data_IF_769723965693
#
_entry.id   IF_769723965693
#
_cell.length_a   1.000
_cell.length_b   1.000
_cell.length_c   1.000
_cell.angle_alpha   90.00
_cell.angle_beta   90.00
_cell.angle_gamma   90.00
#
_symmetry.space_group_name_H-M   'P 1'
#
loop_
_entity.id
_entity.type
_entity.pdbx_description
1 polymer ?
#
# COMPACT_ATOMS: atom_id res chain seq x y z
N UNK A 1 40.80 -47.49 -23.92
CA UNK A 1 41.64 -48.16 -24.01
C UNK A 1 42.53 -47.38 -25.23
N UNK A 2 42.44 -46.27 -25.45
CA UNK A 2 43.08 -45.70 -26.60
C UNK A 2 44.58 -45.00 -25.85
N UNK A 3 44.46 -44.51 -24.58
CA UNK A 3 46.10 -44.38 -24.13
C UNK A 3 46.87 -45.36 -23.39
N UNK A 4 47.07 -46.88 -23.64
CA UNK A 4 47.79 -47.49 -23.65
C UNK A 4 48.61 -47.81 -24.78
N UNK A 5 48.03 -48.25 -25.84
CA UNK A 5 48.55 -48.30 -27.48
C UNK A 5 49.79 -47.16 -27.87
N UNK A 6 49.62 -46.16 -27.46
CA UNK A 6 50.81 -45.05 -27.59
C UNK A 6 51.80 -45.25 -26.90
N UNK A 7 51.92 -45.54 -25.75
CA UNK A 7 52.47 -46.18 -24.64
C UNK A 7 53.68 -47.39 -24.94
N UNK A 8 52.96 -48.31 -25.12
CA UNK A 8 53.33 -49.68 -25.69
C UNK A 8 54.19 -49.35 -26.93
N UNK A 9 53.40 -48.97 -28.28
CA UNK A 9 54.41 -48.23 -29.52
C UNK A 9 55.60 -47.28 -28.99
N UNK A 10 55.85 -46.64 -28.11
CA UNK A 10 56.52 -45.90 -27.28
C UNK A 10 57.41 -45.93 -26.82
N UNK A 11 57.45 -47.45 -26.25
CA UNK A 11 58.28 -48.22 -25.20
C UNK A 11 59.27 -49.11 -26.42
N UNK A 12 58.65 -49.34 -27.39
CA UNK A 12 58.56 -50.54 -28.36
C UNK A 12 59.62 -49.70 -29.17
N UNK A 13 59.52 -48.73 -29.81
CA UNK A 13 60.24 -47.45 -30.47
C UNK A 13 61.46 -47.61 -29.36
N UNK A 14 61.41 -46.92 -28.51
CA UNK A 14 62.72 -46.82 -27.14
C UNK A 14 63.57 -48.02 -27.81
N UNK A 15 62.99 -49.16 -27.21
CA UNK A 15 63.74 -50.39 -26.89
C UNK A 15 64.68 -50.86 -28.68
N UNK A 16 63.67 -50.46 -29.82
CA UNK A 16 64.46 -50.33 -30.89
C UNK A 16 65.44 -49.36 -31.08
N UNK A 17 65.47 -48.34 -31.04
CA UNK A 17 66.50 -47.07 -31.18
C UNK A 17 67.41 -47.68 -30.24
N UNK A 18 67.49 -47.68 -29.33
CA UNK A 18 68.49 -47.75 -28.38
C UNK A 18 69.09 -48.94 -28.76
N UNK A 19 68.34 -50.02 -28.80
CA UNK A 19 68.97 -51.37 -29.95
C UNK A 19 70.29 -50.89 -31.27
N UNK A 20 69.62 -50.04 -31.73
CA UNK A 20 69.80 -49.19 -33.15
C UNK A 20 71.40 -48.70 -33.04
N UNK A 21 71.28 -47.75 -31.63
CA UNK A 21 72.58 -47.13 -31.61
C UNK A 21 73.55 -47.62 -30.70
N UNK A 22 73.01 -48.91 -29.73
CA UNK A 22 74.19 -49.70 -29.34
C UNK A 22 74.70 -50.31 -30.28
N UNK A 23 74.11 -51.06 -31.58
CA UNK A 23 74.57 -51.82 -32.37
C UNK A 23 75.61 -51.17 -33.08
N UNK A 24 75.57 -49.69 -33.49
CA UNK A 24 76.56 -49.43 -33.65
C UNK A 24 77.94 -49.11 -33.45
N UNK A 25 77.83 -48.82 -32.20
CA UNK A 25 78.76 -48.31 -31.33
C UNK A 25 80.15 -49.56 -30.63
N UNK A 26 79.39 -51.26 -31.23
CA UNK A 26 80.60 -52.03 -31.10
C UNK A 26 79.85 -53.24 -31.47
N UNK A 27 80.30 -54.14 -32.82
CA UNK A 27 79.82 -54.86 -33.40
C UNK A 27 79.34 -56.48 -32.79
N UNK A 28 79.83 -56.83 -31.60
CA UNK A 28 79.72 -58.00 -31.10
C UNK A 28 79.30 -58.44 -29.81
N UNK A 29 79.43 -57.20 -28.71
CA UNK A 29 78.80 -57.28 -27.14
C UNK A 29 78.52 -56.57 -26.74
N UNK A 30 78.27 -55.25 -27.31
CA UNK A 30 77.93 -54.32 -27.08
C UNK A 30 76.43 -53.61 -27.83
N UNK A 31 76.14 -54.43 -28.61
CA UNK A 31 74.73 -54.04 -29.11
C UNK A 31 73.50 -54.39 -28.33
N UNK A 32 73.50 -55.56 -27.74
CA UNK A 32 72.68 -55.98 -27.05
C UNK A 32 72.72 -55.02 -25.50
N UNK A 33 73.37 -54.93 -24.71
CA UNK A 33 73.96 -54.12 -23.59
C UNK A 33 73.22 -52.34 -24.04
N UNK A 34 73.81 -51.87 -25.31
CA UNK A 34 73.57 -50.48 -25.56
C UNK A 34 71.92 -50.63 -26.24
N UNK A 35 71.28 -51.99 -26.25
CA UNK A 35 69.70 -51.43 -26.53
C UNK A 35 68.83 -51.73 -24.66
N UNK A 36 69.69 -52.97 -24.21
CA UNK A 36 69.05 -52.62 -22.64
C UNK A 36 69.54 -51.55 -22.32
N UNK A 37 70.51 -51.32 -22.04
CA UNK A 37 70.55 -49.56 -21.33
C UNK A 37 69.26 -48.50 -21.96
N UNK A 38 69.38 -48.47 -23.50
CA UNK A 38 68.51 -47.54 -23.71
C UNK A 38 67.23 -47.58 -23.94
N UNK A 39 66.77 -48.95 -24.05
CA UNK A 39 65.46 -49.50 -23.60
C UNK A 39 65.18 -48.65 -22.05
N UNK A 40 66.15 -49.29 -21.37
CA UNK A 40 65.64 -48.62 -19.74
C UNK A 40 66.01 -47.28 -19.78
N UNK A 41 66.26 -46.45 -20.15
CA UNK A 41 66.74 -45.01 -20.35
C UNK A 41 65.11 -44.59 -20.94
N UNK A 42 64.84 -45.10 -21.67
CA UNK A 42 63.42 -44.30 -22.21
C UNK A 42 62.67 -45.03 -21.59
N UNK A 43 62.31 -46.25 -20.81
CA UNK A 43 61.60 -46.30 -19.99
C UNK A 43 61.53 -45.98 -18.81
N UNK A 44 62.39 -45.28 -18.26
CA UNK A 44 62.21 -44.85 -17.04
C UNK A 44 62.09 -43.16 -17.21
N UNK A 45 62.14 -43.12 -18.48
CA UNK A 45 62.25 -41.17 -19.04
C UNK A 45 60.46 -41.17 -19.02
N UNK A 46 59.81 -41.94 -19.83
CA UNK A 46 58.61 -42.42 -19.99
C UNK A 46 58.36 -42.56 -18.32
N UNK A 47 58.16 -43.48 -17.39
CA UNK A 47 57.38 -43.72 -16.12
C UNK A 47 57.81 -41.93 -15.56
N UNK A 48 59.08 -41.40 -15.35
CA UNK A 48 58.94 -40.00 -14.54
C UNK A 48 58.19 -38.88 -15.55
N UNK A 49 58.31 -38.72 -16.86
CA UNK A 49 56.99 -37.67 -17.35
C UNK A 49 55.66 -38.12 -17.07
N UNK A 50 55.43 -39.42 -17.31
CA UNK A 50 53.85 -40.20 -16.61
C UNK A 50 53.44 -40.07 -14.98
N UNK A 51 54.48 -39.96 -14.20
CA UNK A 51 54.43 -39.69 -12.75
C UNK A 51 54.25 -37.77 -12.65
N UNK A 52 55.08 -37.66 -13.62
CA UNK A 52 55.24 -35.85 -13.29
C UNK A 52 53.74 -35.26 -13.62
N UNK A 53 53.03 -35.91 -14.99
CA UNK A 53 51.61 -35.59 -15.24
C UNK A 53 50.51 -35.91 -14.14
N UNK A 54 51.00 -36.95 -13.60
CA UNK A 54 49.80 -37.70 -12.54
C UNK A 54 50.47 -36.67 -11.10
N UNK A 55 51.42 -36.46 -11.15
CA UNK A 55 51.33 -35.63 -9.82
C UNK A 55 51.03 -34.06 -9.94
N UNK A 56 50.59 -33.45 -11.16
CA UNK A 56 50.37 -32.03 -11.29
C UNK A 56 48.85 -32.28 -11.55
N UNK A 57 48.46 -33.54 -11.76
CA UNK A 57 46.46 -33.50 -11.43
C UNK A 57 46.86 -33.59 -10.21
N UNK A 58 47.21 -34.56 -10.04
CA UNK A 58 46.99 -34.67 -7.86
C UNK A 58 47.15 -33.23 -7.45
N UNK A 59 48.26 -32.48 -7.55
CA UNK A 59 48.43 -30.94 -6.97
C UNK A 59 46.97 -30.52 -6.50
N UNK A 60 46.67 -30.12 -8.13
CA UNK A 60 45.48 -29.47 -8.65
C UNK A 60 44.56 -29.92 -7.92
N UNK A 61 44.21 -31.29 -8.01
CA UNK A 61 42.80 -32.13 -7.43
C UNK A 61 43.43 -31.44 -5.66
N UNK A 62 44.20 -31.30 -4.81
CA UNK A 62 44.27 -30.86 -3.60
C UNK A 62 43.93 -29.62 -3.58
N UNK A 63 44.68 -28.64 -4.45
CA UNK A 63 43.89 -27.43 -4.37
C UNK A 63 42.78 -26.77 -4.49
N UNK A 64 42.21 -25.42 -4.19
CA UNK A 64 41.07 -25.01 -4.35
C UNK A 64 40.38 -25.25 -5.77
N UNK A 65 40.80 -25.87 -6.51
CA UNK A 65 40.31 -26.07 -8.23
C UNK A 65 40.39 -24.64 -8.85
N UNK A 66 41.43 -24.14 -8.75
CA UNK A 66 41.02 -22.28 -8.98
C UNK A 66 42.11 -22.49 -10.62
N UNK A 67 41.42 -22.38 -11.51
CA UNK A 67 42.16 -22.66 -12.59
C UNK A 67 41.76 -23.64 -13.50
N UNK A 68 42.45 -24.04 -14.59
CA UNK A 68 42.01 -24.75 -15.58
C UNK A 68 43.03 -25.87 -15.41
N UNK A 69 42.19 -27.60 -15.31
CA UNK A 69 42.70 -28.49 -15.23
C UNK A 69 44.27 -28.70 -16.15
N UNK A 70 45.02 -29.44 -15.77
CA UNK A 70 46.38 -29.81 -16.81
C UNK A 70 46.04 -30.02 -18.15
N UNK A 71 46.56 -29.63 -18.88
CA UNK A 71 45.85 -29.99 -20.18
C UNK A 71 47.10 -30.83 -21.15
N UNK A 72 47.47 -31.99 -20.33
CA UNK A 72 48.47 -32.81 -20.74
C UNK A 72 47.99 -33.49 -22.22
N UNK A 73 48.63 -34.49 -22.62
CA UNK A 73 48.24 -34.92 -23.31
C UNK A 73 47.79 -36.67 -22.94
N UNK A 74 47.07 -37.83 -23.71
CA UNK A 74 46.92 -38.87 -23.41
C UNK A 74 46.26 -39.09 -22.31
N UNK A 75 46.47 -40.12 -21.49
CA UNK A 75 45.51 -40.76 -20.79
C UNK A 75 45.48 -39.52 -19.29
N UNK A 76 45.70 -38.98 -18.93
CA UNK A 76 46.38 -37.98 -17.73
C UNK A 76 45.55 -36.69 -18.09
N UNK A 77 45.00 -36.39 -19.40
CA UNK A 77 44.69 -35.21 -20.13
C UNK A 77 43.36 -35.44 -20.24
N UNK A 78 42.63 -36.70 -20.35
CA UNK A 78 41.54 -36.83 -20.79
C UNK A 78 40.85 -37.33 -19.60
N UNK A 79 41.72 -37.67 -18.31
CA UNK A 79 41.24 -37.99 -16.89
C UNK A 79 40.64 -36.57 -16.24
N UNK A 80 41.81 -35.61 -16.53
CA UNK A 80 41.55 -34.45 -16.17
C UNK A 80 40.88 -33.61 -16.62
N UNK A 81 40.66 -33.47 -17.98
CA UNK A 81 39.55 -33.36 -18.63
C UNK A 81 37.96 -33.58 -18.14
N UNK A 82 37.98 -34.52 -18.08
CA UNK A 82 36.64 -35.47 -17.49
C UNK A 82 36.16 -35.24 -16.01
N UNK A 83 37.14 -35.11 -15.36
CA UNK A 83 37.06 -34.44 -13.89
C UNK A 83 36.78 -33.27 -13.52
N UNK A 84 37.77 -32.40 -13.95
CA UNK A 84 37.33 -30.68 -14.70
C UNK A 84 35.98 -31.05 -14.93
N UNK A 85 35.41 -31.34 -16.21
CA UNK A 85 33.85 -31.29 -16.44
C UNK A 85 33.01 -31.77 -15.49
N UNK A 86 33.36 -32.79 -14.93
CA UNK A 86 32.49 -33.39 -13.87
C UNK A 86 32.16 -31.83 -12.29
N UNK A 87 33.37 -31.54 -11.98
CA UNK A 87 33.43 -30.54 -11.14
C UNK A 87 32.53 -29.16 -11.56
N UNK A 88 32.91 -28.72 -12.35
CA UNK A 88 32.41 -27.65 -13.09
C UNK A 88 30.83 -27.69 -13.04
N UNK A 89 30.16 -28.94 -13.38
CA UNK A 89 28.59 -29.38 -13.64
C UNK A 89 28.36 -29.42 -11.90
N UNK A 90 28.78 -29.98 -11.18
CA UNK A 90 28.25 -29.90 -10.26
C UNK A 90 28.44 -28.41 -9.17
N UNK A 91 29.49 -27.70 -9.22
CA UNK A 91 29.50 -26.57 -9.42
C UNK A 91 28.37 -25.37 -9.69
N UNK A 92 28.40 -25.51 -10.72
CA UNK A 92 26.91 -25.05 -11.63
C UNK A 92 25.90 -24.95 -11.17
N UNK A 93 25.29 -26.39 -10.93
CA UNK A 93 24.03 -27.42 -9.92
C UNK A 93 23.78 -26.82 -8.77
N UNK A 94 25.13 -26.63 -7.75
CA UNK A 94 25.04 -26.14 -6.48
C UNK A 94 24.54 -24.31 -6.52
N UNK A 95 25.30 -23.67 -7.60
CA UNK A 95 24.61 -22.45 -7.69
C UNK A 95 24.13 -22.01 -8.15
N UNK A 96 23.04 -22.91 -9.09
CA UNK A 96 21.23 -22.72 -9.60
C UNK A 96 20.86 -22.93 -8.17
N UNK A 97 20.83 -24.16 -7.49
CA UNK A 97 20.30 -24.28 -5.58
C UNK A 97 20.40 -23.17 -4.98
N UNK A 98 21.60 -22.82 -5.01
CA UNK A 98 21.62 -21.73 -3.94
C UNK A 98 20.88 -20.35 -4.50
N UNK A 99 20.77 -19.98 -5.64
CA UNK A 99 19.74 -18.62 -6.65
C UNK A 99 18.90 -19.61 -6.33
N UNK A 100 18.04 -20.12 -6.48
CA UNK A 100 17.04 -20.47 -6.25
C UNK A 100 16.14 -20.22 -4.99
N UNK A 101 17.02 -20.74 -3.69
CA UNK A 101 16.90 -20.62 -2.61
C UNK A 101 16.63 -19.08 -2.14
N UNK A 102 18.18 -18.46 -2.51
CA UNK A 102 18.22 -16.93 -2.36
C UNK A 102 16.74 -16.46 -2.87
N UNK A 103 16.54 -16.37 -4.22
CA UNK A 103 15.61 -15.90 -4.97
C UNK A 103 14.07 -16.31 -4.22
N UNK A 104 13.85 -17.65 -3.68
CA UNK A 104 12.70 -17.96 -2.69
C UNK A 104 12.51 -17.34 -1.35
N UNK A 105 13.88 -17.12 -0.77
CA UNK A 105 14.01 -16.20 0.32
C UNK A 105 13.48 -14.86 0.67
N UNK A 106 13.93 -14.29 -0.71
CA UNK A 106 13.97 -12.90 -1.17
C UNK A 106 12.25 -12.80 -1.48
N UNK A 107 11.70 -13.29 -2.19
CA UNK A 107 10.04 -13.35 -2.20
C UNK A 107 9.29 -13.47 -0.78
N UNK A 108 9.92 -14.46 0.41
CA UNK A 108 8.94 -14.73 1.10
C UNK A 108 8.96 -13.44 2.29
N UNK A 109 10.49 -12.30 1.79
CA UNK A 109 10.92 -11.07 2.66
C UNK A 109 9.50 -10.15 2.09
N UNK A 110 9.30 -10.20 0.92
CA UNK A 110 8.90 -9.20 -0.22
C UNK A 110 7.42 -9.52 -0.03
N UNK A 111 6.73 -10.44 0.73
CA UNK A 111 5.39 -11.07 1.21
C UNK A 111 4.33 -9.39 2.07
N UNK A 112 3.51 -9.40 1.73
CA UNK A 112 3.03 -8.27 2.54
C UNK A 112 2.49 -8.95 3.54
N UNK A 113 2.06 -10.06 4.00
CA UNK A 113 1.91 -10.91 5.04
C UNK A 113 3.10 -11.55 5.91
N UNK A 114 3.03 -11.30 7.09
CA UNK A 114 3.94 -12.27 8.01
C UNK A 114 4.22 -13.22 7.68
N UNK A 115 5.14 -13.92 7.66
CA UNK A 115 5.61 -15.18 7.76
C UNK A 115 6.51 -15.61 8.53
N UNK A 116 5.98 -17.05 9.66
CA UNK A 116 6.96 -17.62 10.62
C UNK A 116 7.09 -18.66 10.13
N UNK A 117 8.31 -19.67 10.23
CA UNK A 117 8.47 -20.54 10.16
C UNK A 117 8.61 -21.53 11.38
N UNK A 118 8.24 -22.60 12.13
CA UNK A 118 8.59 -23.45 13.24
C UNK A 118 8.88 -24.27 13.09
N UNK A 119 9.87 -25.11 14.07
CA UNK A 119 10.23 -26.16 14.24
C UNK A 119 9.35 -26.97 15.10
N UNK A 120 9.39 -28.64 14.91
CA UNK A 120 8.79 -29.53 15.42
C UNK A 120 8.23 -29.28 17.11
N UNK A 121 9.46 -28.32 17.78
CA UNK A 121 9.14 -28.01 18.85
C UNK A 121 8.01 -26.44 19.06
N UNK A 122 7.73 -25.95 18.47
CA UNK A 122 7.59 -24.66 18.15
C UNK A 122 8.34 -23.69 18.31
N UNK A 123 9.62 -23.63 18.16
CA UNK A 123 11.04 -22.55 18.01
C UNK A 123 10.93 -22.14 16.48
N UNK A 124 11.13 -20.68 16.61
CA UNK A 124 11.39 -20.41 15.36
C UNK A 124 12.58 -20.20 14.36
N UNK A 125 12.26 -20.80 13.79
CA UNK A 125 13.34 -21.26 12.53
C UNK A 125 14.09 -19.83 11.56
N UNK A 126 12.84 -18.97 11.31
CA UNK A 126 13.14 -18.19 10.24
C UNK A 126 11.63 -17.34 10.43
N UNK A 127 12.06 -15.91 10.20
CA UNK A 127 10.99 -14.98 9.96
C UNK A 127 11.20 -14.11 8.92
N UNK A 128 10.16 -13.51 8.13
CA UNK A 128 10.28 -11.98 7.56
C UNK A 128 9.90 -10.87 8.39
N UNK A 129 10.42 -9.42 7.86
CA UNK A 129 10.47 -8.68 8.41
C UNK A 129 8.68 -8.34 8.47
N UNK A 130 7.70 -8.59 7.44
CA UNK A 130 6.55 -8.35 8.46
C UNK A 130 6.35 -9.24 9.72
N UNK A 131 6.66 -10.60 10.40
CA UNK A 131 5.94 -11.04 11.08
C UNK A 131 6.86 -10.52 12.26
N UNK A 132 8.25 -10.14 12.03
CA UNK A 132 8.78 -9.60 13.18
C UNK A 132 8.31 -8.21 13.91
N UNK A 133 7.31 -7.39 12.76
CA UNK A 133 6.83 -5.92 13.07
C UNK A 133 5.38 -6.81 13.90
N UNK A 134 4.61 -7.59 13.05
CA UNK A 134 3.14 -8.07 13.55
C UNK A 134 3.66 -8.44 15.14
N UNK A 135 4.34 -9.41 15.38
CA UNK A 135 4.42 -10.22 16.92
C UNK A 135 5.57 -9.46 17.81
N UNK A 136 6.18 -8.36 16.77
CA UNK A 136 7.16 -7.62 17.40
C UNK A 136 8.76 -8.40 18.00
N UNK A 137 8.81 -9.59 17.53
CA UNK A 137 10.06 -10.13 17.36
C UNK A 137 11.30 -9.29 16.80
N UNK A 138 12.64 -9.88 17.22
CA UNK A 138 13.94 -9.61 16.41
C UNK A 138 14.62 -10.80 15.42
N UNK A 139 14.41 -10.88 14.40
CA UNK A 139 14.65 -12.03 13.64
C UNK A 139 15.75 -12.67 14.02
N UNK A 140 16.50 -12.05 14.32
CA UNK A 140 18.26 -12.61 14.87
C UNK A 140 18.59 -13.00 15.98
N UNK A 141 17.63 -12.27 17.01
CA UNK A 141 17.94 -12.57 18.35
C UNK A 141 17.05 -13.62 19.03
N UNK A 142 16.02 -13.60 18.36
CA UNK A 142 14.66 -14.30 18.79
C UNK A 142 14.62 -15.68 18.17
N UNK A 143 15.43 -16.33 17.36
CA UNK A 143 15.64 -17.24 16.47
C UNK A 143 16.45 -18.35 17.27
N UNK A 144 15.34 -19.51 17.24
CA UNK A 144 15.57 -21.00 18.36
C UNK A 144 14.82 -20.77 19.43
N UNK A 145 14.17 -20.05 20.03
CA UNK A 145 13.69 -19.57 20.43
C UNK A 145 11.95 -20.16 20.85
N UNK A 146 11.28 -20.39 22.12
CA UNK A 146 9.85 -20.77 21.57
C UNK A 146 8.76 -19.62 21.57
N UNK A 147 8.42 -19.87 20.29
CA UNK A 147 7.63 -18.72 19.91
C UNK A 147 6.62 -18.01 21.34
N UNK A 148 5.92 -19.29 21.99
CA UNK A 148 5.04 -18.89 22.89
C UNK A 148 5.42 -18.14 24.52
N UNK A 149 6.91 -17.94 24.49
CA UNK A 149 7.85 -16.95 24.96
C UNK A 149 7.55 -15.44 24.61
N UNK A 150 7.38 -15.47 23.49
CA UNK A 150 7.82 -14.31 22.96
C UNK A 150 6.20 -13.57 21.87
N UNK A 151 5.21 -14.56 21.52
CA UNK A 151 3.64 -14.42 21.26
C UNK A 151 3.04 -14.84 22.29
N UNK A 152 2.94 -13.46 23.63
CA UNK A 152 1.96 -14.25 24.48
C UNK A 152 0.45 -14.03 24.77
N UNK A 153 0.30 -13.75 23.82
CA UNK A 153 -1.56 -13.73 23.10
C UNK A 153 -1.79 -14.97 23.75
N UNK A 154 -2.99 -15.42 24.43
CA UNK A 154 -3.82 -16.45 24.95
C UNK A 154 -4.92 -16.93 23.57
N UNK A 155 -5.35 -16.14 22.67
CA UNK A 155 -5.72 -16.87 21.36
C UNK A 155 -4.80 -17.30 20.69
N UNK A 156 -3.40 -17.18 20.35
CA UNK A 156 -2.35 -17.91 19.95
C UNK A 156 -1.77 -19.31 20.17
N UNK A 157 -1.55 -19.09 21.50
CA UNK A 157 -1.17 -20.07 22.23
C UNK A 157 -1.96 -21.22 22.72
N UNK A 158 -3.37 -20.96 22.62
CA UNK A 158 -4.46 -21.93 22.63
C UNK A 158 -4.34 -22.63 21.62
N UNK A 159 -4.37 -21.78 20.27
CA UNK A 159 -4.76 -21.92 18.91
C UNK A 159 -3.45 -22.95 18.49
N UNK A 160 -2.44 -22.65 18.64
CA UNK A 160 -0.92 -23.63 19.03
C UNK A 160 -1.11 -25.17 19.35
N UNK A 161 -1.62 -24.65 21.08
CA UNK A 161 -1.58 -26.63 21.37
C UNK A 161 -2.67 -26.93 21.31
N UNK A 162 -4.23 -26.44 20.88
CA UNK A 162 -4.93 -27.30 19.89
C UNK A 162 -5.02 -27.84 18.75
N UNK A 163 -3.65 -27.23 18.04
CA UNK A 163 -3.49 -28.22 17.21
C UNK A 163 -4.04 -28.66 16.03
N UNK A 164 -5.63 -28.22 15.96
CA UNK A 164 -6.36 -27.78 15.03
C UNK A 164 -6.28 -26.41 13.76
N UNK A 165 -5.93 -26.66 12.80
CA UNK A 165 -5.61 -25.54 12.00
C UNK A 165 -6.55 -24.91 10.52
N UNK A 166 -7.47 -25.29 11.12
CA UNK A 166 -8.13 -25.43 9.50
C UNK A 166 -9.16 -24.12 10.06
N UNK A 167 -9.26 -23.16 10.27
CA UNK A 167 -9.75 -22.02 10.75
C UNK A 167 -8.64 -21.12 11.40
N UNK A 168 -8.49 -19.81 10.95
CA UNK A 168 -7.58 -19.21 11.56
C UNK A 168 -8.20 -18.24 12.62
N UNK A 169 -6.86 -17.68 13.27
CA UNK A 169 -7.54 -17.22 14.76
C UNK A 169 -6.74 -15.34 14.91
N UNK A 170 -7.98 -14.79 15.15
CA UNK A 170 -7.80 -13.35 15.70
C UNK A 170 -7.21 -12.94 16.21
N UNK A 171 -5.87 -12.50 16.33
CA UNK A 171 -4.82 -12.05 17.61
C UNK A 171 -4.32 -10.44 17.41
N UNK A 172 -4.30 -9.95 18.87
CA UNK A 172 -4.15 -8.59 19.19
C UNK A 172 -2.58 -8.61 18.57
N UNK A 173 -2.31 -7.37 18.12
CA UNK A 173 -1.22 -6.80 17.75
C UNK A 173 -0.36 -6.56 19.30
N UNK A 174 0.94 -7.03 19.82
CA UNK A 174 1.46 -6.55 20.82
C UNK A 174 1.78 -5.37 20.92
N UNK A 175 2.13 -4.86 20.03
CA UNK A 175 2.72 -3.14 20.26
C UNK A 175 1.54 -2.34 19.66
N UNK A 176 0.43 -2.39 19.23
CA UNK A 176 -0.60 -1.83 18.88
C UNK A 176 -1.78 -1.74 18.95
N UNK A 177 -2.83 -0.87 18.33
CA UNK A 177 -4.32 -1.29 18.30
C UNK A 177 -4.67 -2.54 17.07
N UNK A 178 -3.66 -2.77 15.86
CA UNK A 178 -3.84 -3.79 15.53
C UNK A 178 -5.01 -4.67 15.66
N UNK A 179 -5.33 -5.68 14.60
CA UNK A 179 -6.22 -6.67 14.78
C UNK A 179 -5.30 -7.76 13.45
N UNK A 180 -4.51 -9.08 14.00
CA UNK A 180 -3.89 -9.56 13.27
C UNK A 180 -4.92 -10.95 13.01
N UNK A 181 -5.14 -11.56 11.67
CA UNK A 181 -5.52 -12.58 11.73
C UNK A 181 -4.24 -13.92 11.52
N UNK A 182 -4.19 -14.67 11.92
CA UNK A 182 -3.32 -16.25 12.29
C UNK A 182 -3.92 -17.31 11.60
N UNK A 183 -3.10 -17.57 10.72
CA UNK A 183 -3.03 -19.00 10.30
C UNK A 183 -2.15 -20.10 10.41
N UNK A 184 -2.12 -20.93 10.72
CA UNK A 184 -1.04 -21.94 10.61
C UNK A 184 -1.21 -23.21 9.95
N UNK A 185 -0.35 -23.61 9.19
CA UNK A 185 -0.08 -25.29 8.71
C UNK A 185 1.09 -26.11 8.95
N UNK A 186 0.66 -27.11 8.97
CA UNK A 186 1.71 -28.01 9.22
C UNK A 186 2.66 -28.61 8.25
N UNK A 187 3.78 -28.32 8.06
CA UNK A 187 4.70 -29.16 7.15
C UNK A 187 5.86 -29.81 7.63
N UNK A 188 6.20 -30.79 6.68
CA UNK A 188 7.22 -31.91 6.85
C UNK A 188 7.02 -32.62 7.93
N UNK A 189 8.23 -32.82 8.58
CA UNK A 189 8.58 -33.36 10.27
C UNK A 189 7.72 -33.06 10.93
N UNK A 190 6.74 -32.00 11.50
CA UNK A 190 5.94 -31.89 12.54
C UNK A 190 6.41 -30.30 12.41
N UNK A 191 6.99 -29.56 11.53
CA UNK A 191 7.19 -28.32 11.18
C UNK A 191 5.91 -27.19 10.95
N UNK A 192 5.73 -25.89 11.59
CA UNK A 192 4.89 -25.25 10.80
C UNK A 192 5.24 -23.73 10.35
N UNK A 193 4.46 -23.54 9.78
CA UNK A 193 3.63 -22.52 9.11
C UNK A 193 3.42 -21.28 9.31
N UNK A 194 3.55 -20.46 9.83
CA UNK A 194 2.76 -19.22 10.72
C UNK A 194 2.31 -17.73 9.64
N UNK A 195 1.16 -17.61 9.24
CA UNK A 195 0.87 -16.32 8.08
C UNK A 195 -0.23 -15.47 8.98
N UNK A 196 0.21 -14.55 9.08
CA UNK A 196 -0.26 -13.47 9.87
C UNK A 196 -0.10 -11.86 8.98
N UNK A 197 -1.66 -11.72 8.71
CA UNK A 197 -2.31 -10.50 8.34
C UNK A 197 -2.82 -9.88 8.79
N UNK A 198 -2.41 -8.44 8.56
CA UNK A 198 -3.08 -7.39 9.59
C UNK A 198 -4.31 -6.72 8.49
N UNK A 199 -5.50 -7.32 9.46
CA UNK A 199 -7.02 -6.87 9.14
C UNK A 199 -7.43 -5.75 9.89
N UNK A 200 -6.22 -4.77 10.25
CA UNK A 200 -7.02 -3.26 11.27
C UNK A 200 -7.78 -2.55 10.28
N UNK A 201 -7.68 -2.47 9.04
CA UNK A 201 -8.39 -1.56 8.11
C UNK A 201 -8.89 -2.11 7.75
N UNK A 202 -9.38 -3.48 7.27
CA UNK A 202 -10.79 -4.15 6.96
C UNK A 202 -11.71 -4.45 8.15
N UNK A 203 -11.31 -4.26 9.40
CA UNK A 203 -12.26 -4.35 10.35
C UNK A 203 -12.78 -2.77 10.91
N UNK A 204 -11.45 -1.98 11.10
CA UNK A 204 -12.20 -0.58 10.41
C UNK A 204 -13.21 -0.37 10.09
N UNK A 205 -13.02 -0.34 8.50
CA UNK A 205 -13.81 -0.32 7.56
C UNK A 205 -15.51 -1.12 7.32
N UNK A 206 -15.34 -2.68 7.92
CA UNK A 206 -16.40 -3.38 8.68
C UNK A 206 -17.80 -2.97 9.60
N UNK A 207 -16.38 -2.16 10.93
CA UNK A 207 -17.33 -1.64 11.61
C UNK A 207 -17.76 -0.44 11.37
N UNK A 208 -17.27 0.52 10.38
CA UNK A 208 -18.05 1.70 9.93
C UNK A 208 -18.66 1.67 9.40
N UNK A 209 -19.17 0.48 8.15
CA UNK A 209 -20.08 0.17 7.39
C UNK A 209 -21.33 -0.44 8.40
N UNK A 210 -21.43 -1.05 9.73
CA UNK A 210 -22.34 -1.74 10.19
C UNK A 210 -22.61 -0.60 11.23
N UNK A 211 -21.97 0.56 11.67
CA UNK A 211 -22.52 1.69 12.42
C UNK A 211 -23.35 2.52 11.54
N UNK A 212 -22.71 2.84 10.22
CA UNK A 212 -23.24 3.38 9.39
C UNK A 212 -25.28 2.88 9.18
N UNK A 213 -24.88 1.82 8.75
CA UNK A 213 -26.37 1.28 8.55
C UNK A 213 -27.22 1.39 9.85
N UNK A 214 -26.72 0.88 10.77
CA UNK A 214 -27.00 1.15 12.10
C UNK A 214 -28.04 2.59 12.44
N UNK A 215 -26.75 3.59 11.94
CA UNK A 215 -27.19 5.18 12.16
C UNK A 215 -28.63 5.39 11.56
N UNK A 216 -28.21 4.90 10.17
CA UNK A 216 -29.36 5.03 9.03
C UNK A 216 -30.78 4.70 9.67
N UNK A 217 -30.69 3.53 10.02
CA UNK A 217 -32.07 2.85 10.42
C UNK A 217 -32.61 3.94 11.71
N UNK A 218 -31.50 4.18 12.53
CA UNK A 218 -32.27 5.08 13.80
C UNK A 218 -32.46 6.15 13.12
N UNK A 219 -31.83 7.12 12.49
CA UNK A 219 -32.71 8.71 11.66
C UNK A 219 -33.21 8.83 10.70
N UNK A 220 -34.08 7.11 10.66
CA UNK A 220 -35.13 7.16 9.57
C UNK A 220 -36.22 7.03 10.73
N UNK A 221 -36.14 6.13 11.85
CA UNK A 221 -37.19 5.46 12.27
C UNK A 221 -37.74 6.85 13.24
N UNK A 222 -36.88 7.35 13.96
CA UNK A 222 -37.24 8.86 14.56
C UNK A 222 -38.42 9.58 14.33
N UNK A 223 -38.23 9.84 12.41
CA UNK A 223 -38.87 10.89 12.19
C UNK A 223 -40.51 10.11 11.39
N UNK A 224 -40.33 8.64 11.50
CA UNK A 224 -41.26 8.05 10.80
C UNK A 224 -42.39 7.87 11.67
N UNK A 225 -41.41 7.58 13.16
CA UNK A 225 -42.25 7.36 14.40
C UNK A 225 -43.06 8.60 15.07
N UNK A 226 -42.50 9.46 14.88
CA UNK A 226 -43.37 11.27 14.65
C UNK A 226 -44.31 11.13 13.98
N UNK A 227 -44.31 10.98 12.89
CA UNK A 227 -45.14 11.62 11.82
C UNK A 227 -46.31 10.23 12.17
N UNK A 228 -46.29 9.18 12.25
CA UNK A 228 -47.28 8.15 12.42
C UNK A 228 -48.07 8.50 14.05
N UNK A 229 -47.01 9.18 14.69
CA UNK A 229 -47.66 9.67 15.77
C UNK A 229 -48.96 10.79 15.44
N UNK A 230 -48.58 11.84 14.89
CA UNK A 230 -49.26 12.96 14.60
C UNK A 230 -50.50 12.31 13.49
N UNK A 231 -50.40 11.78 12.71
CA UNK A 231 -51.50 10.71 11.80
C UNK A 231 -52.20 10.05 12.84
N UNK A 232 -51.61 9.08 13.87
CA UNK A 232 -52.78 8.85 15.33
C UNK A 232 -53.41 9.92 16.01
N UNK A 233 -52.75 11.42 16.03
CA UNK A 233 -53.61 12.28 16.97
C UNK A 233 -54.86 12.80 16.24
N UNK A 234 -54.41 13.44 14.43
CA UNK A 234 -55.43 13.88 14.12
C UNK A 234 -56.60 12.70 13.53
N UNK A 235 -56.45 11.38 13.41
CA UNK A 235 -57.32 10.48 12.93
C UNK A 235 -58.26 10.42 14.43
N UNK A 236 -57.66 10.74 15.81
CA UNK A 236 -58.51 9.70 17.05
C UNK A 236 -58.69 11.22 17.81
N UNK A 237 -58.15 12.86 17.49
CA UNK A 237 -58.88 13.64 18.22
C UNK A 237 -58.99 14.73 17.39
N UNK A 238 -60.30 15.34 18.03
CA UNK A 238 -60.59 16.82 17.27
C UNK A 238 -60.15 17.76 17.69
N UNK A 239 -59.61 18.23 16.54
CA UNK A 239 -58.19 19.08 16.28
C UNK A 239 -58.53 20.78 16.28
N UNK A 240 -58.92 21.48 16.54
CA UNK A 240 -58.81 23.12 16.28
C UNK A 240 -58.09 23.25 14.74
N UNK A 241 -58.61 24.16 13.99
CA UNK A 241 -57.98 24.50 13.00
C UNK A 241 -56.45 25.18 12.67
N UNK A 242 -56.49 25.25 13.85
CA UNK A 242 -54.48 26.22 14.45
C UNK A 242 -54.11 24.69 14.82
N UNK A 243 -54.52 23.80 15.63
CA UNK A 243 -53.87 22.85 16.27
C UNK A 243 -53.45 21.82 14.75
N UNK A 244 -54.18 21.64 13.94
CA UNK A 244 -54.56 20.73 12.81
C UNK A 244 -53.52 21.90 11.99
N UNK A 245 -53.37 22.89 11.69
CA UNK A 245 -51.76 23.56 11.05
C UNK A 245 -50.81 23.31 11.28
N UNK A 246 -51.09 23.71 12.76
CA UNK A 246 -49.81 23.04 13.45
C UNK A 246 -49.17 22.06 13.32
N UNK A 247 -49.94 20.99 13.65
CA UNK A 247 -49.69 19.49 13.21
C UNK A 247 -49.24 19.25 11.50
N UNK A 248 -49.88 19.56 11.27
CA UNK A 248 -49.07 19.68 9.11
C UNK A 248 -47.99 20.21 9.27
N UNK A 249 -47.73 21.65 9.84
CA UNK A 249 -46.54 21.60 9.73
C UNK A 249 -45.36 21.05 10.51
N UNK A 250 -45.54 20.31 11.57
CA UNK A 250 -44.29 20.03 11.85
C UNK A 250 -43.75 17.88 11.66
N UNK A 251 -45.45 17.86 10.35
CA UNK A 251 -45.23 16.70 9.50
C UNK A 251 -44.44 16.96 8.28
N UNK A 252 -45.12 18.11 7.41
CA UNK A 252 -43.66 18.30 6.87
C UNK A 252 -42.62 19.08 6.76
N UNK A 253 -42.00 19.52 8.00
CA UNK A 253 -41.10 19.35 8.32
C UNK A 253 -39.71 18.29 8.55
N UNK A 254 -40.73 17.04 9.50
CA UNK A 254 -40.17 15.77 9.10
C UNK A 254 -39.89 15.16 7.64
N UNK A 255 -41.10 15.72 6.87
CA UNK A 255 -40.96 14.80 5.71
C UNK A 255 -40.04 15.43 4.88
N UNK A 256 -39.53 16.77 4.58
CA UNK A 256 -38.43 17.77 4.29
C UNK A 256 -37.13 17.00 5.15
N UNK A 257 -36.92 16.67 6.62
CA UNK A 257 -36.06 16.42 6.81
C UNK A 257 -35.42 14.96 6.37
N UNK A 258 -36.70 13.79 6.40
CA UNK A 258 -36.13 12.60 5.87
C UNK A 258 -35.61 12.39 4.03
N UNK A 259 -36.34 13.69 3.50
CA UNK A 259 -36.07 13.86 2.21
C UNK A 259 -34.42 14.44 2.28
N UNK A 260 -34.09 15.42 2.87
CA UNK A 260 -32.75 15.52 3.19
C UNK A 260 -31.55 14.67 3.30
N UNK A 261 -32.09 13.22 4.57
CA UNK A 261 -31.43 12.55 4.70
C UNK A 261 -31.16 11.44 3.77
N UNK A 262 -32.40 11.10 2.67
CA UNK A 262 -32.12 10.82 1.59
C UNK A 262 -31.67 10.73 0.58
N UNK A 263 -31.02 12.03 -0.03
CA UNK A 263 -30.20 12.82 -0.81
C UNK A 263 -29.05 12.94 -0.22
N UNK A 264 -28.73 13.27 1.04
CA UNK A 264 -27.35 13.22 1.41
C UNK A 264 -26.66 11.57 1.16
N UNK A 265 -27.74 10.86 1.27
CA UNK A 265 -27.54 9.29 1.53
C UNK A 265 -27.11 8.78 -0.07
N UNK A 266 -27.92 9.32 -1.16
CA UNK A 266 -27.68 8.80 -2.42
C UNK A 266 -26.93 9.64 -2.67
N UNK A 267 -26.00 10.58 -2.56
CA UNK A 267 -25.00 11.59 -3.01
C UNK A 267 -24.08 11.07 -2.23
N UNK A 268 -23.68 10.14 -0.74
CA UNK A 268 -22.50 9.89 -0.32
C UNK A 268 -22.16 8.26 -1.27
N UNK A 269 -23.52 7.35 -1.35
CA UNK A 269 -23.43 6.62 -2.28
C UNK A 269 -22.83 6.36 -3.59
N UNK A 270 -22.89 8.12 -4.29
CA UNK A 270 -22.61 7.94 -5.67
C UNK A 270 -21.31 8.21 -5.66
N UNK A 271 -20.78 8.87 -4.16
CA UNK A 271 -19.21 9.64 -4.32
C UNK A 271 -18.44 8.50 -4.08
N UNK A 272 -19.09 7.26 -3.37
CA UNK A 272 -18.17 6.01 -2.55
C UNK A 272 -18.45 4.97 -4.06
N UNK A 273 -18.87 4.80 -5.10
CA UNK A 273 -19.22 4.31 -6.14
C UNK A 273 -18.40 4.30 -7.26
N UNK A 274 -18.19 5.90 -7.43
CA UNK A 274 -17.78 6.60 -8.88
C UNK A 274 -16.85 6.70 -9.01
N UNK A 275 -15.67 6.54 -9.96
CA UNK A 275 -14.39 6.54 -10.38
C UNK A 275 -14.12 8.40 -9.54
N UNK A 276 -12.52 9.00 -9.96
CA UNK A 276 -12.27 10.10 -9.33
C UNK A 276 -12.72 10.82 -10.56
N UNK A 277 -13.03 12.22 -10.17
CA UNK A 277 -13.07 13.21 -11.57
C UNK A 277 -11.89 13.77 -12.12
N UNK A 278 -12.02 13.17 -13.30
CA UNK A 278 -11.26 13.37 -14.40
C UNK A 278 -10.45 15.36 -14.03
N UNK A 279 -9.20 15.46 -14.50
CA UNK A 279 -9.03 17.16 -14.41
C UNK A 279 -9.04 17.65 -15.66
N UNK A 280 -10.16 17.28 -16.71
CA UNK A 280 -10.51 17.58 -17.57
C UNK A 280 -11.87 18.82 -17.71
N UNK A 281 -12.10 18.60 -17.17
CA UNK A 281 -13.94 19.33 -16.93
C UNK A 281 -13.11 20.79 -15.72
N UNK A 282 -13.58 21.77 -16.51
CA UNK A 282 -13.09 23.07 -15.98
C UNK A 282 -14.38 24.02 -15.70
N UNK A 283 -14.82 24.27 -14.20
CA UNK A 283 -16.05 25.07 -13.95
C UNK A 283 -15.76 26.19 -13.20
N UNK A 284 -16.19 27.29 -13.41
CA UNK A 284 -15.97 28.82 -12.89
C UNK A 284 -16.26 28.79 -11.89
N UNK A 285 -15.30 29.34 -10.58
CA UNK A 285 -15.50 29.71 -9.06
C UNK A 285 -16.73 30.71 -8.95
N UNK A 286 -16.97 32.02 -9.28
CA UNK A 286 -17.75 32.57 -9.63
C UNK A 286 -19.23 31.95 -10.10
N UNK A 287 -19.64 30.79 -10.81
CA UNK A 287 -20.45 30.37 -11.13
C UNK A 287 -21.20 29.50 -9.83
N UNK A 288 -19.68 28.40 -8.85
CA UNK A 288 -20.53 27.48 -8.00
C UNK A 288 -20.79 28.99 -6.90
N UNK A 289 -20.11 30.06 -7.10
CA UNK A 289 -20.63 30.65 -5.61
C UNK A 289 -21.57 31.54 -6.15
N UNK A 290 -22.29 31.45 -7.28
CA UNK A 290 -23.74 32.59 -7.51
C UNK A 290 -24.48 31.86 -7.12
N UNK A 291 -24.29 30.01 -7.57
CA UNK A 291 -25.61 28.82 -6.84
C UNK A 291 -25.76 29.09 -5.59
N UNK A 292 -24.67 29.11 -4.86
CA UNK A 292 -24.74 28.78 -3.37
C UNK A 292 -24.85 29.49 -2.95
N UNK A 293 -24.51 31.20 -3.39
CA UNK A 293 -25.13 32.44 -2.83
C UNK A 293 -26.78 32.75 -2.68
N UNK A 294 -26.96 32.32 -4.00
CA UNK A 294 -28.82 32.30 -4.20
C UNK A 294 -29.33 31.17 -2.96
N UNK A 295 -29.32 30.12 -2.90
CA UNK A 295 -29.15 28.98 -1.68
C UNK A 295 -29.36 29.36 -0.53
N UNK A 296 -27.81 29.95 -0.17
CA UNK A 296 -27.90 30.59 1.07
C UNK A 296 -28.26 31.49 1.56
N UNK A 297 -28.36 32.69 1.00
CA UNK A 297 -29.65 33.92 0.91
C UNK A 297 -31.00 33.72 1.53
N UNK A 298 -31.66 32.87 0.57
CA UNK A 298 -32.81 31.81 0.88
C UNK A 298 -32.86 31.40 2.30
N UNK A 299 -32.21 30.64 2.52
CA UNK A 299 -32.01 29.64 3.81
C UNK A 299 -31.95 30.68 4.89
N UNK A 300 -31.39 31.53 4.74
CA UNK A 300 -30.82 32.81 5.81
C UNK A 300 -31.98 33.19 6.22
N UNK A 301 -32.88 33.94 4.90
CA UNK A 301 -33.92 34.75 5.61
C UNK A 301 -33.70 36.63 5.85
N UNK A 302 -32.68 36.54 5.60
CA UNK A 302 -31.54 37.63 5.84
C UNK A 302 -31.63 38.01 7.57
N UNK A 303 -31.19 37.08 7.86
CA UNK A 303 -30.68 36.79 9.63
C UNK A 303 -29.26 37.01 9.73
N UNK A 304 -28.49 36.95 8.33
CA UNK A 304 -26.97 36.46 8.69
C UNK A 304 -26.49 37.59 7.45
N UNK A 305 -25.41 38.45 7.70
CA UNK A 305 -24.76 38.84 6.43
C UNK A 305 -23.76 37.89 6.00
N UNK A 306 -23.83 37.60 4.54
CA UNK A 306 -23.27 36.82 4.18
C UNK A 306 -22.44 37.60 2.44
N UNK A 307 -21.41 37.00 2.69
CA UNK A 307 -20.57 37.64 1.78
C UNK A 307 -19.63 36.67 0.47
N UNK A 308 -19.59 36.43 -0.46
CA UNK A 308 -18.87 36.23 -1.78
C UNK A 308 -17.98 36.92 -1.90
N UNK A 309 -16.44 36.21 -2.06
CA UNK A 309 -15.73 36.89 -2.38
C UNK A 309 -14.17 36.26 -3.14
N UNK A 310 -13.71 36.87 -4.16
CA UNK A 310 -12.49 36.50 -5.27
C UNK A 310 -12.72 35.42 -5.87
N UNK A 311 -13.61 35.43 -6.71
CA UNK A 311 -13.43 33.95 -7.29
C UNK A 311 -13.41 34.84 -8.87
N UNK A 312 -13.18 36.12 -9.46
CA UNK A 312 -12.66 36.44 -10.39
C UNK A 312 -12.81 35.64 -11.23
N UNK A 313 -11.84 35.30 -12.49
CA UNK A 313 -11.66 34.53 -13.38
C UNK A 313 -11.40 33.27 -12.96
N UNK A 314 -11.31 32.97 -11.87
CA UNK A 314 -10.51 31.37 -11.36
C UNK A 314 -11.82 30.05 -11.67
N UNK A 315 -10.95 29.16 -12.31
CA UNK A 315 -11.24 27.93 -12.50
C UNK A 315 -11.06 26.35 -11.86
N UNK A 316 -12.05 25.79 -11.61
CA UNK A 316 -11.22 24.65 -10.94
C UNK A 316 -11.43 23.36 -11.80
N UNK A 317 -10.82 22.09 -11.89
CA UNK A 317 -11.02 21.35 -12.21
C UNK A 317 -11.91 19.93 -11.49
N UNK A 318 -13.06 19.42 -11.99
CA UNK A 318 -13.95 18.48 -11.28
C UNK A 318 -15.73 18.76 -11.84
N UNK A 319 -16.01 17.96 -10.85
CA UNK A 319 -17.62 17.62 -11.47
C UNK A 319 -18.34 18.83 -10.61
N UNK A 320 -19.07 19.97 -11.38
CA UNK A 320 -19.60 20.85 -10.63
C UNK A 320 -20.67 20.59 -9.51
N UNK A 321 -21.20 20.09 -9.94
CA UNK A 321 -21.93 19.40 -8.66
C UNK A 321 -21.91 18.82 -7.30
N UNK A 322 -20.84 18.27 -7.67
CA UNK A 322 -19.82 17.76 -6.32
C UNK A 322 -19.28 18.90 -5.60
N UNK A 323 -18.77 19.67 -6.67
CA UNK A 323 -17.90 21.31 -5.62
C UNK A 323 -19.17 21.95 -5.31
N UNK A 324 -20.36 22.20 -6.02
CA UNK A 324 -21.60 22.76 -5.41
C UNK A 324 -21.78 21.97 -3.97
N UNK A 325 -21.85 20.89 -3.88
CA UNK A 325 -22.25 20.25 -2.99
C UNK A 325 -21.48 20.54 -1.45
N UNK A 326 -20.55 20.21 -2.19
CA UNK A 326 -19.67 20.37 -0.66
C UNK A 326 -19.43 21.97 -0.27
N UNK A 327 -19.49 23.12 -1.12
CA UNK A 327 -19.51 24.49 -0.70
C UNK A 327 -21.57 24.68 -0.35
N UNK A 328 -22.18 24.02 -0.70
CA UNK A 328 -23.40 24.19 0.16
C UNK A 328 -23.74 23.73 1.55
N UNK A 329 -22.57 22.06 1.47
CA UNK A 329 -22.45 21.52 3.10
C UNK A 329 -22.15 23.01 3.69
N UNK A 330 -21.03 23.34 3.95
CA UNK A 330 -20.26 24.16 4.56
C UNK A 330 -21.07 25.39 4.98
N UNK A 331 -21.78 26.15 3.80
CA UNK A 331 -22.04 27.67 4.17
C UNK A 331 -24.12 27.78 4.63
N UNK A 332 -24.45 25.96 4.51
CA UNK A 332 -25.86 25.60 5.02
C UNK A 332 -25.38 25.64 6.26
N UNK A 333 -24.52 25.15 6.71
CA UNK A 333 -23.52 24.65 8.16
C UNK A 333 -23.34 25.93 9.21
N UNK A 334 -22.75 27.08 8.26
CA UNK A 334 -22.30 28.49 9.01
C UNK A 334 -23.92 28.73 9.14
N UNK A 335 -24.80 29.15 8.06
CA UNK A 335 -26.38 29.25 8.14
C UNK A 335 -26.72 28.86 9.50
N UNK A 336 -26.76 27.67 9.94
CA UNK A 336 -27.60 26.78 10.88
C UNK A 336 -26.90 27.00 12.48
N UNK A 337 -25.46 27.67 12.33
CA UNK A 337 -24.51 27.55 14.02
C UNK A 337 -24.26 28.91 13.72
N UNK A 338 -24.48 30.04 13.09
CA UNK A 338 -24.46 31.32 13.15
C UNK A 338 -25.39 32.11 14.02
N UNK A 339 -25.34 32.73 14.91
CA UNK A 339 -26.88 33.06 15.62
C UNK A 339 -27.32 34.52 14.44
N UNK A 340 -28.39 34.90 14.46
CA UNK A 340 -29.17 35.63 14.55
C UNK A 340 -28.52 37.10 14.48
N UNK A 341 -27.92 37.99 13.41
CA UNK A 341 -26.96 39.02 12.64
C UNK A 341 -25.32 38.70 12.68
N UNK A 342 -25.41 37.57 13.09
CA UNK A 342 -23.71 37.11 12.51
C UNK A 342 -23.57 37.32 11.47
N UNK A 343 -22.31 36.85 11.27
CA UNK A 343 -21.45 37.10 9.69
C UNK A 343 -20.82 36.06 9.02
N UNK A 344 -21.25 35.66 8.14
CA UNK A 344 -20.89 34.04 7.34
C UNK A 344 -19.91 34.69 5.56
N UNK A 345 -18.85 34.58 6.10
CA UNK A 345 -17.55 34.86 4.20
C UNK A 345 -16.88 33.50 3.85
N UNK A 346 -17.40 33.50 2.64
CA UNK A 346 -17.14 32.26 1.73
C UNK A 346 -15.98 33.51 0.25
N UNK A 347 -14.60 33.40 0.82
CA UNK A 347 -13.74 33.27 -0.14
C UNK A 347 -12.82 32.69 -1.05
N UNK A 348 -12.49 32.91 -2.12
CA UNK A 348 -11.83 32.17 -2.94
C UNK A 348 -10.07 32.68 -3.09
N UNK A 349 -9.43 32.13 -2.69
CA UNK A 349 -7.96 32.49 -2.79
C UNK A 349 -6.90 31.37 -3.47
N UNK A 350 -5.84 32.35 -4.00
CA UNK A 350 -5.02 31.11 -5.20
C UNK A 350 -3.59 31.70 -3.53
N UNK A 351 -3.09 30.42 -3.84
CA UNK A 351 -2.07 30.47 -3.12
C UNK A 351 -0.88 30.22 -3.58
N UNK A 352 0.37 30.48 -2.79
CA UNK A 352 1.33 30.86 -3.81
C UNK A 352 2.39 29.63 -4.30
N UNK A 353 2.01 28.33 -4.12
CA UNK A 353 2.18 27.03 -4.67
C UNK A 353 1.28 26.94 -5.58
N UNK A 354 0.50 27.83 -5.98
CA UNK A 354 -0.08 27.64 -7.49
C UNK A 354 -1.90 26.45 -7.34
N UNK A 355 -2.13 25.77 -6.01
CA UNK A 355 -3.25 25.63 -5.00
C UNK A 355 -4.18 26.84 -5.12
N UNK A 356 -5.54 26.48 -4.84
CA UNK A 356 -6.74 27.42 -4.59
C UNK A 356 -7.50 27.06 -3.49
N UNK A 357 -7.74 27.48 -2.50
CA UNK A 357 -8.73 27.47 -1.58
C UNK A 357 -9.91 27.98 -1.44
N UNK A 358 -10.97 27.18 -0.97
CA UNK A 358 -12.25 27.18 -0.72
C UNK A 358 -12.66 28.00 0.68
N UNK A 359 -12.27 29.35 0.97
CA UNK A 359 -12.57 29.52 2.66
C UNK A 359 -14.15 30.03 2.97
N UNK A 360 -14.55 29.14 3.99
CA UNK A 360 -16.13 29.23 4.71
C UNK A 360 -15.89 29.72 6.27
N UNK A 361 -16.09 31.39 6.36
CA UNK A 361 -15.65 31.56 8.02
C UNK A 361 -17.24 32.14 8.18
N UNK A 362 -17.18 31.48 9.67
CA UNK A 362 -18.35 31.96 10.07
C UNK A 362 -18.39 32.35 11.52
N UNK A 363 -19.51 33.18 12.12
CA UNK A 363 -18.94 34.05 13.52
C UNK A 363 -19.69 33.41 14.72
N UNK A 364 -19.96 32.31 14.21
CA UNK A 364 -20.96 31.11 15.10
C UNK A 364 -20.43 30.74 16.27
N UNK A 365 -20.91 29.87 17.01
CA UNK A 365 -20.69 29.60 18.85
C UNK A 365 -19.34 28.87 18.67
N UNK A 366 -18.30 28.56 17.40
CA UNK A 366 -17.32 27.28 17.13
C UNK A 366 -17.98 26.12 17.89
N UNK A 367 -16.01 25.54 17.88
CA UNK A 367 -16.46 24.01 18.02
C UNK A 367 -14.91 23.74 19.22
N UNK A 368 -15.20 23.12 20.00
CA UNK A 368 -14.55 22.85 21.12
C UNK A 368 -13.80 21.77 20.41
N UNK A 369 -12.43 21.79 20.58
CA UNK A 369 -10.99 20.58 20.27
C UNK A 369 -11.15 19.52 20.25
N UNK A 370 -11.68 19.21 21.00
CA UNK A 370 -11.95 16.92 21.22
C UNK A 370 -12.86 16.75 20.00
N UNK A 371 -13.79 17.40 19.40
CA UNK A 371 -15.02 17.60 18.42
C UNK A 371 -13.92 17.51 17.06
N UNK A 372 -13.17 18.89 16.69
CA UNK A 372 -12.77 18.55 15.58
C UNK A 372 -11.99 17.90 14.69
N UNK A 373 -11.49 16.61 15.27
CA UNK A 373 -11.09 15.14 14.43
C UNK A 373 -12.18 14.24 14.12
N UNK A 374 -13.14 14.49 14.93
CA UNK A 374 -14.13 13.55 14.61
C UNK A 374 -15.71 14.21 13.55
N UNK A 375 -15.77 15.55 13.57
CA UNK A 375 -16.38 16.29 12.56
C UNK A 375 -16.84 15.95 11.46
N UNK A 376 -15.73 15.02 10.90
CA UNK A 376 -16.28 14.52 9.07
C UNK A 376 -16.46 12.95 9.38
N UNK A 377 -16.91 12.54 10.56
CA UNK A 377 -17.38 11.24 10.28
C UNK A 377 -18.70 11.46 10.37
N UNK A 378 -19.20 10.61 9.93
CA UNK A 378 -20.70 9.65 9.08
C UNK A 378 -21.58 9.92 10.29
N UNK A 379 -22.75 10.63 10.57
CA UNK A 379 -23.60 11.01 11.60
C UNK A 379 -23.62 12.17 12.93
N UNK A 380 -22.05 12.01 13.10
CA UNK A 380 -21.44 12.72 13.89
C UNK A 380 -22.06 14.12 14.30
N UNK A 381 -22.12 14.63 15.58
CA UNK A 381 -22.95 15.52 15.88
C UNK A 381 -22.37 16.01 17.28
N UNK A 382 -21.97 17.49 17.14
CA UNK A 382 -21.14 17.84 18.36
C UNK A 382 -22.18 17.97 19.94
N UNK A 383 -23.79 18.33 19.73
CA UNK A 383 -25.06 18.29 20.28
C UNK A 383 -26.21 17.23 20.00
N UNK A 384 -26.82 16.11 20.51
CA UNK A 384 -27.49 15.26 20.28
C UNK A 384 -28.96 15.95 20.49
N UNK A 385 -28.92 16.69 21.33
CA UNK A 385 -30.21 17.17 21.66
C UNK A 385 -30.78 18.31 20.97
N UNK A 386 -29.80 19.69 20.98
CA UNK A 386 -30.36 20.75 20.26
C UNK A 386 -30.15 20.66 18.73
N UNK A 387 -29.56 20.03 18.36
CA UNK A 387 -29.22 19.86 16.56
C UNK A 387 -30.19 18.68 16.03
N UNK A 388 -30.91 18.28 16.49
CA UNK A 388 -31.87 17.76 16.21
C UNK A 388 -33.45 18.47 16.02
N UNK A 389 -33.41 20.24 16.52
CA UNK A 389 -34.16 20.62 16.64
C UNK A 389 -33.56 21.84 14.96
N UNK A 390 -32.23 21.91 14.81
CA UNK A 390 -32.09 22.54 13.62
C UNK A 390 -31.82 21.68 12.57
N UNK A 391 -32.45 20.43 12.20
CA UNK A 391 -32.24 19.75 11.07
C UNK A 391 -31.55 18.96 10.86
N UNK A 392 -30.14 19.30 10.96
CA UNK A 392 -29.26 18.75 10.37
C UNK A 392 -28.56 17.02 10.83
N UNK A 393 -28.24 16.16 9.30
CA UNK A 393 -28.47 15.01 9.12
C UNK A 393 -27.07 14.65 9.51
N UNK A 394 -25.78 15.12 9.93
CA UNK A 394 -24.94 14.72 10.38
C UNK A 394 -23.71 14.20 9.25
N UNK A 395 -24.51 14.34 8.27
CA UNK A 395 -23.97 13.36 6.74
C UNK A 395 -22.71 14.90 5.51
N UNK A 396 -23.67 16.07 6.25
CA UNK A 396 -23.09 16.88 5.38
C UNK A 396 -21.39 17.37 5.53
N UNK A 397 -20.63 16.90 6.43
CA UNK A 397 -19.30 17.42 6.35
C UNK A 397 -18.72 16.28 5.84
N UNK A 398 -19.03 15.28 6.22
CA UNK A 398 -18.56 13.61 5.60
C UNK A 398 -18.98 13.53 4.03
N UNK A 399 -20.05 14.15 3.24
CA UNK A 399 -20.39 14.85 2.19
C UNK A 399 -18.74 14.97 1.82
N UNK A 400 -18.65 16.65 2.24
CA UNK A 400 -17.23 17.90 2.14
C UNK A 400 -16.14 16.89 1.88
N UNK A 401 -15.72 15.88 2.83
CA UNK A 401 -14.37 15.18 3.18
C UNK A 401 -14.24 14.57 1.75
N UNK A 402 -15.35 13.60 1.12
CA UNK A 402 -15.16 12.81 0.11
C UNK A 402 -15.41 13.74 -0.98
N UNK A 403 -15.83 14.80 -1.47
CA UNK A 403 -15.83 15.42 -2.76
C UNK A 403 -14.71 15.97 -2.60
N UNK A 404 -14.12 16.41 -1.82
CA UNK A 404 -12.95 17.46 -1.58
C UNK A 404 -11.68 15.83 -1.66
N UNK A 405 -11.56 15.25 -1.14
CA UNK A 405 -10.34 14.18 -1.04
C UNK A 405 -10.71 13.43 -2.87
N UNK A 406 -11.79 13.09 -3.40
CA UNK A 406 -11.72 12.57 -4.69
C UNK A 406 -11.18 13.94 -5.91
N UNK A 407 -11.78 14.96 -5.36
CA UNK A 407 -10.77 16.22 -6.33
C UNK A 407 -9.46 15.76 -6.37
N UNK A 408 -8.66 14.89 -4.86
CA UNK A 408 -6.79 15.05 -4.49
C UNK A 408 -6.62 16.69 -3.65
N UNK A 409 -7.89 17.09 -3.37
CA UNK A 409 -7.79 17.95 -2.15
C UNK A 409 -7.58 17.59 -0.68
N UNK A 410 -7.99 18.54 -0.01
CA UNK A 410 -7.56 18.49 1.51
C UNK A 410 -9.00 19.31 2.29
N UNK A 411 -9.57 18.65 3.15
CA UNK A 411 -10.48 19.80 4.25
C UNK A 411 -9.60 19.67 5.25
N UNK A 412 -9.45 20.98 5.71
CA UNK A 412 -8.70 21.83 6.70
C UNK A 412 -10.13 22.69 7.76
N UNK A 413 -9.88 22.43 8.97
CA UNK A 413 -10.71 22.98 9.67
C UNK A 413 -9.61 23.79 11.19
N UNK A 414 -10.40 24.95 11.29
CA UNK A 414 -10.19 25.78 12.90
C UNK A 414 -11.40 26.37 13.27
N UNK A 415 -11.32 26.13 14.42
CA UNK A 415 -12.58 27.22 14.88
C UNK A 415 -12.01 26.75 16.95
N UNK A 416 -12.95 28.21 17.24
CA UNK A 416 -12.38 28.85 18.75
C UNK A 416 -13.95 28.74 19.39
N UNK A 417 -14.04 27.79 20.46
CA UNK A 417 -15.91 28.39 21.57
C UNK A 417 -16.12 29.59 21.56
N UNK A 418 -17.12 30.24 20.76
CA UNK A 418 -17.35 32.05 21.12
C UNK A 418 -16.74 32.74 20.27
N UNK A 419 -16.21 32.44 19.25
CA UNK A 419 -15.18 33.19 17.91
C UNK A 419 -15.72 32.75 16.65
N UNK A 420 -16.36 31.53 16.35
CA UNK A 420 -16.58 30.71 15.49
C UNK A 420 -15.79 30.08 14.72
N UNK A 421 -16.18 28.98 13.58
CA UNK A 421 -15.28 28.23 12.56
C UNK A 421 -15.00 28.91 11.41
N UNK A 422 -13.54 28.38 10.58
CA UNK A 422 -13.54 28.59 9.51
C UNK A 422 -12.95 27.13 8.76
N UNK A 423 -13.57 26.69 7.40
CA UNK A 423 -13.64 25.59 7.14
C UNK A 423 -12.81 26.13 5.77
N UNK A 424 -11.89 25.69 5.21
CA UNK A 424 -11.22 25.30 4.24
C UNK A 424 -10.94 24.09 3.18
N UNK A 425 -11.54 23.98 1.99
CA UNK A 425 -10.96 23.48 0.94
C UNK A 425 -10.34 23.76 -0.06
N UNK A 426 -9.21 22.77 -0.13
CA UNK A 426 -7.87 23.28 -0.26
C UNK A 426 -7.74 22.53 -2.18
N UNK A 427 -7.42 22.80 -2.87
CA UNK A 427 -7.49 22.33 -4.10
C UNK A 427 -6.24 22.15 -4.37
N UNK A 428 -5.47 21.20 -5.54
CA UNK A 428 -3.88 21.24 -5.90
C UNK A 428 -3.86 21.83 -6.66
N UNK A 429 -2.66 22.46 -6.96
CA UNK A 429 -2.44 22.96 -8.59
C UNK A 429 -2.54 22.75 -9.67
N UNK A 430 -3.00 21.34 -9.81
CA UNK A 430 -3.24 20.61 -11.06
C UNK A 430 -4.90 20.76 -11.28
N UNK A 431 -5.45 21.37 -10.45
CA UNK A 431 -6.57 21.66 -10.48
C UNK A 431 -7.26 23.10 -10.64
N UNK A 432 -6.42 24.18 -10.34
CA UNK A 432 -6.45 25.13 -10.53
C UNK A 432 -6.07 26.22 -11.52
N UNK A 433 -6.80 27.13 -12.36
CA UNK A 433 -6.15 27.79 -13.42
C UNK A 433 -6.73 29.05 -13.25
N UNK A 434 -6.04 30.02 -14.05
CA UNK A 434 -6.85 31.40 -14.38
C UNK A 434 -7.16 31.37 -15.35
N UNK A 435 -9.10 31.53 -15.49
CA UNK A 435 -9.53 32.07 -16.75
C UNK A 435 -8.68 32.67 -18.22
N UNK A 436 -8.43 32.61 -18.93
CA UNK A 436 -7.83 33.35 -20.43
C UNK A 436 -9.29 34.29 -20.37
N UNK A 437 -9.64 34.38 -19.99
CA UNK A 437 -10.83 35.80 -20.37
C UNK A 437 -10.18 37.17 -19.86
N UNK A 438 -9.31 37.37 -19.15
CA UNK A 438 -8.26 38.59 -18.95
C UNK A 438 -6.99 39.26 -19.60
N UNK A 439 -7.05 37.76 -20.35
CA UNK A 439 -5.42 38.40 -21.71
C UNK A 439 -5.92 39.23 -22.44
N UNK A 440 -7.23 38.73 -22.81
CA UNK A 440 -7.62 39.07 -24.48
C UNK A 440 -8.35 40.88 -24.72
N UNK A 441 -8.97 41.35 -22.99
CA UNK A 441 -8.96 42.87 -22.95
C UNK A 441 -7.56 43.92 -23.07
N UNK A 442 -6.34 42.75 -22.97
CA UNK A 442 -5.24 43.54 -22.90
C UNK A 442 -4.37 44.15 -23.95
N UNK A 443 -4.50 43.34 -24.90
CA UNK A 443 -4.55 43.12 -26.42
C UNK A 443 -4.94 44.43 -27.53
N UNK A 444 -6.67 45.00 -26.97
CA UNK A 444 -7.16 45.74 -28.10
C UNK A 444 -6.96 47.27 -27.37
N UNK A 445 -6.13 47.86 -27.18
CA UNK A 445 -5.70 49.26 -27.14
C UNK A 445 -5.04 49.81 -28.20
N UNK A 446 -5.34 50.24 -29.16
CA UNK A 446 -4.62 50.80 -30.19
C UNK A 446 -4.26 51.60 -30.19
N UNK A 447 -3.07 51.86 -29.97
CA UNK A 447 -2.14 52.75 -30.26
C UNK A 447 -2.49 54.47 -30.65
N UNK A 448 -2.48 55.21 -29.70
CA UNK A 448 -3.30 56.48 -30.56
C UNK A 448 -1.84 57.41 -31.19
N UNK A 449 -1.63 57.17 -32.65
CA UNK A 449 -0.07 57.76 -32.77
C UNK A 449 -0.75 58.75 -33.38
N UNK A 450 -0.90 60.04 -32.48
CA UNK A 450 -1.06 61.08 -32.57
C UNK A 450 -0.05 62.38 -33.49
N UNK A 451 0.06 62.11 -34.84
CA UNK A 451 0.88 62.90 -35.09
C UNK A 451 0.68 64.45 -35.20
N UNK A 452 1.54 65.26 -34.29
CA UNK A 452 2.01 66.72 -35.01
C UNK A 452 3.59 66.75 -34.38
#
# INVERSE_FOLDING_TARGET
MSGLLPRLLAGLLALALGGFVGGVADARAGALVGALLGGLLAFATIVVFDSLRGWRLMRWLRGAHEGIAPRDSGFWGELAYRIERSLRALEREAEVERTHLAQFVSAMQASPNGVLLLDANDQIEWCNARAADHFGLDPERDRRQRVTNLIRSPAFVEYLQAGNFDEPVAVREPRGHGSLQVLMRRYGDGAKLVISQDMTERERSEAMRRDFVANVSHEIRTPLTVLSGFLETMRNLPLTEVEQKRVITLMTQQAERMANLVGDLLTLAQLEGSPRPAADKWVRVASLFGQVEAESRALSAGRHTIAFAGAGDAQVAGIESELQSAIGNLVSNAVRYTPDGGRIDVVWKRLDNGSGEIVVTDSGRGIAREHLSRLTERFYRVDGSRSRESGGTGLGLAIVKHVIQRHGGELDVASEVGKGSTFRLVLPAARVRVGTGAAAAALDEPADIGAR
#
